data_IF_635979303660
#
_entry.id   IF_635979303660
#
_cell.length_a   1.000
_cell.length_b   1.000
_cell.length_c   1.000
_cell.angle_alpha   90.00
_cell.angle_beta   90.00
_cell.angle_gamma   90.00
#
_symmetry.space_group_name_H-M   'P 1'
#
loop_
_entity.id
_entity.type
_entity.pdbx_description
1 polymer ?
#
# COMPACT_ATOMS: atom_id res chain seq x y z
N UNK A 1 0.08 -0.17 11.46
CA UNK A 1 0.34 -0.57 9.94
C UNK A 1 -0.27 -2.01 9.55
N UNK A 2 -0.79 -1.68 8.39
CA UNK A 2 -1.41 -2.72 7.71
C UNK A 2 -0.67 -3.30 7.01
N UNK A 3 -1.53 -4.54 6.82
CA UNK A 3 -0.75 -5.96 5.59
C UNK A 3 -1.08 -5.27 3.95
N UNK A 4 -0.31 -5.82 3.25
CA UNK A 4 -0.66 -5.98 1.47
C UNK A 4 -2.29 -6.16 1.68
N UNK A 5 -2.82 -6.95 2.13
CA UNK A 5 -4.58 -7.97 2.16
C UNK A 5 -5.27 -6.90 2.64
N UNK A 6 -5.24 -6.28 3.84
CA UNK A 6 -5.78 -5.25 4.50
C UNK A 6 -6.21 -3.74 3.86
N UNK A 7 -4.67 -3.51 2.84
CA UNK A 7 -4.84 -2.39 1.83
C UNK A 7 -5.60 -2.74 0.47
N UNK A 8 -5.36 -4.16 0.42
CA UNK A 8 -6.80 -4.78 -1.04
C UNK A 8 -8.14 -4.46 -0.95
N UNK A 9 -8.33 -5.18 0.78
CA UNK A 9 -9.70 -5.03 1.03
C UNK A 9 -10.38 -3.55 1.35
N UNK A 10 -9.27 -2.45 1.80
CA UNK A 10 -10.10 -0.98 1.98
C UNK A 10 -9.84 -0.51 0.86
N UNK A 11 -9.15 -0.83 -0.33
CA UNK A 11 -9.31 -0.16 -1.86
C UNK A 11 -10.38 -1.13 -2.64
N UNK A 12 -10.99 -2.01 -2.31
CA UNK A 12 -11.52 -3.31 -3.02
C UNK A 12 -10.88 -3.49 -4.59
N UNK A 13 -9.13 -3.63 -4.07
CA UNK A 13 -9.05 -4.05 -5.52
C UNK A 13 -7.98 -5.26 -5.01
N UNK A 14 -7.29 -6.12 -6.33
CA UNK A 14 -6.74 -7.15 -5.61
C UNK A 14 -5.18 -7.25 -5.16
N UNK A 15 -4.93 -7.98 -3.91
CA UNK A 15 -3.59 -8.20 -3.40
C UNK A 15 -2.37 -7.51 -4.95
N UNK A 16 -2.43 -8.23 -5.39
CA UNK A 16 -1.55 -7.74 -6.73
C UNK A 16 -1.73 -6.43 -7.43
N UNK A 17 -2.41 -5.82 -7.35
CA UNK A 17 -2.40 -4.32 -7.50
C UNK A 17 -1.92 -3.42 -6.62
N UNK A 18 -1.90 -4.01 -5.15
CA UNK A 18 -1.59 -3.56 -4.32
C UNK A 18 0.58 -3.30 -4.73
N UNK A 19 0.34 -4.99 -4.88
CA UNK A 19 1.79 -4.98 -4.97
C UNK A 19 2.75 -4.44 -6.00
N UNK A 20 1.78 -3.84 -7.25
CA UNK A 20 2.30 -2.75 -8.19
C UNK A 20 2.34 -1.72 -8.05
N UNK A 21 1.46 -1.36 -7.08
CA UNK A 21 1.51 -0.04 -7.03
C UNK A 21 3.00 0.08 -5.61
N UNK A 22 3.01 -0.90 -5.24
CA UNK A 22 4.62 -0.89 -4.15
C UNK A 22 5.78 -1.13 -5.13
N UNK A 23 5.95 -2.02 -6.26
CA UNK A 23 7.01 -1.96 -7.14
C UNK A 23 6.61 -0.98 -8.26
N UNK A 24 6.05 0.09 -8.52
CA UNK A 24 5.81 1.23 -9.31
C UNK A 24 6.56 2.00 -8.79
N UNK A 25 6.52 2.23 -7.40
CA UNK A 25 6.52 3.70 -6.53
C UNK A 25 5.46 4.55 -6.07
N UNK A 26 4.13 3.94 -6.38
CA UNK A 26 3.15 4.99 -6.72
C UNK A 26 2.92 4.70 -4.95
N UNK A 27 3.24 3.61 -4.03
CA UNK A 27 2.45 3.22 -3.09
C UNK A 27 3.84 2.89 -1.86
N UNK A 28 4.44 3.51 -1.28
CA UNK A 28 5.51 3.63 -0.33
C UNK A 28 5.12 2.41 0.54
N UNK A 29 6.14 1.42 0.88
CA UNK A 29 6.00 0.07 1.65
C UNK A 29 6.78 0.50 2.82
N UNK A 30 6.87 -0.18 3.96
CA UNK A 30 7.98 -0.69 4.33
C UNK A 30 8.13 -2.18 4.59
N UNK A 31 9.35 -2.36 4.76
CA UNK A 31 9.99 -3.93 4.66
C UNK A 31 10.39 -4.40 6.17
N UNK A 32 9.33 -4.81 6.85
CA UNK A 32 9.49 -5.01 8.76
C UNK A 32 9.64 -6.65 8.73
N UNK A 33 10.69 -7.45 8.93
CA UNK A 33 11.03 -8.93 9.08
C UNK A 33 11.04 -9.49 8.01
N UNK A 34 11.14 -9.05 6.48
CA UNK A 34 10.81 -9.92 5.33
C UNK A 34 9.49 -9.50 4.86
N UNK A 35 8.30 -9.15 5.50
CA UNK A 35 6.87 -8.64 4.92
C UNK A 35 6.92 -7.57 4.71
N UNK A 36 6.16 -6.84 3.88
CA UNK A 36 5.92 -5.36 3.49
C UNK A 36 4.66 -4.83 3.95
N UNK A 37 4.78 -3.84 4.79
CA UNK A 37 3.93 -3.19 5.96
C UNK A 37 3.33 -1.57 5.30
N UNK A 38 2.43 -1.09 5.03
CA UNK A 38 1.72 -0.27 4.27
C UNK A 38 1.25 0.69 6.03
N UNK A 39 1.80 2.36 6.22
CA UNK A 39 1.05 2.77 7.30
C UNK A 39 0.07 3.44 6.82
N UNK A 40 -0.67 4.32 7.34
CA UNK A 40 -1.89 5.00 7.23
C UNK A 40 -1.26 6.37 6.62
N UNK A 41 -0.25 6.84 6.77
CA UNK A 41 0.93 8.21 6.34
C UNK A 41 0.95 7.65 5.20
N UNK A 42 1.67 6.15 4.39
CA UNK A 42 1.67 6.31 3.38
C UNK A 42 0.30 5.84 2.17
N UNK A 43 -0.78 5.70 2.72
CA UNK A 43 -2.07 5.33 2.43
C UNK A 43 -2.29 7.23 2.07
N UNK A 44 -2.46 8.14 3.17
CA UNK A 44 -2.80 9.30 2.97
C UNK A 44 -1.89 9.93 1.75
N UNK A 45 -0.77 9.52 1.68
CA UNK A 45 0.20 10.48 0.32
C UNK A 45 -0.55 10.19 -0.86
N UNK A 46 -0.77 8.58 -0.88
CA UNK A 46 -1.06 8.12 -2.07
C UNK A 46 -2.58 8.55 -3.08
N UNK A 47 -3.63 9.11 -1.74
CA UNK A 47 -4.87 9.60 -2.00
C UNK A 47 -4.55 10.73 -2.33
N UNK A 48 -3.69 11.56 -1.46
CA UNK A 48 -3.71 13.17 -1.75
C UNK A 48 -2.89 13.53 -3.14
N UNK A 49 -1.92 12.60 -3.84
CA UNK A 49 -1.25 12.99 -4.90
C UNK A 49 -2.77 12.55 -6.08
N UNK A 50 -3.66 12.46 -5.72
CA UNK A 50 -4.80 12.36 -6.91
C UNK A 50 -5.49 13.64 -7.02
N UNK A 51 -5.24 14.98 -6.20
CA UNK A 51 -5.89 16.26 -6.11
C UNK A 51 -5.33 17.25 -7.16
#
# INVERSE_FOLDING_TARGET
MLTIKEVAEKFGVHEQTVYRWVYSGKLKAIKVGGLLRVTEEQLKEFVEVKK
#
